data_IF_563842825918
#
_entry.id   IF_563842825918
#
_cell.length_a   1.000
_cell.length_b   1.000
_cell.length_c   1.000
_cell.angle_alpha   90.00
_cell.angle_beta   90.00
_cell.angle_gamma   90.00
#
_symmetry.space_group_name_H-M   'P 1'
#
loop_
_entity.id
_entity.type
_entity.pdbx_description
1 polymer ?
#
# COMPACT_ATOMS: atom_id res chain seq x y z
N UNK A 1 -1.62 -14.56 76.58
CA UNK A 1 -1.80 -13.35 76.21
C UNK A 1 -0.09 -12.88 75.85
N UNK A 2 -0.40 -12.69 74.57
CA UNK A 2 0.60 -11.70 73.79
C UNK A 2 2.06 -12.60 73.16
N UNK A 3 2.43 -12.56 72.21
CA UNK A 3 2.54 -11.89 70.98
C UNK A 3 3.46 -12.71 70.62
N UNK A 4 3.61 -13.39 69.14
CA UNK A 4 4.67 -13.45 68.30
C UNK A 4 4.99 -12.62 66.92
N UNK A 5 6.56 -11.83 67.21
CA UNK A 5 6.50 -10.84 65.72
C UNK A 5 6.78 -11.49 64.46
N UNK A 6 6.76 -10.73 62.99
CA UNK A 6 8.05 -10.81 62.43
C UNK A 6 8.15 -12.18 61.73
N UNK A 7 7.74 -12.82 60.79
CA UNK A 7 7.86 -12.03 59.32
C UNK A 7 6.96 -12.06 58.29
N UNK A 8 6.14 -11.43 57.80
CA UNK A 8 5.47 -11.17 56.31
C UNK A 8 6.37 -10.87 55.20
N UNK A 9 6.34 -11.80 54.51
CA UNK A 9 6.96 -12.05 52.72
C UNK A 9 5.73 -11.27 52.28
N UNK A 10 5.64 -10.13 51.90
CA UNK A 10 5.13 -9.91 50.74
C UNK A 10 5.68 -9.79 49.68
N UNK A 11 5.11 -10.95 49.34
CA UNK A 11 5.48 -11.85 47.77
C UNK A 11 4.58 -10.73 46.58
N UNK A 12 5.33 -9.32 46.41
CA UNK A 12 4.91 -8.66 45.61
C UNK A 12 4.94 -9.37 44.42
N UNK A 13 3.89 -10.25 43.69
CA UNK A 13 4.23 -10.71 42.20
C UNK A 13 3.74 -9.82 41.59
N UNK A 14 5.08 -9.24 40.60
CA UNK A 14 4.84 -8.34 39.53
C UNK A 14 4.03 -9.09 38.49
N UNK A 15 3.11 -8.57 38.22
CA UNK A 15 2.08 -9.43 37.25
C UNK A 15 2.58 -8.48 36.20
N UNK A 16 3.66 -8.69 35.17
CA UNK A 16 3.27 -8.07 33.81
C UNK A 16 2.59 -8.78 32.92
N UNK A 17 1.39 -8.01 32.72
CA UNK A 17 0.30 -8.19 32.01
C UNK A 17 0.90 -7.07 30.90
N UNK A 18 2.02 -8.13 29.64
CA UNK A 18 1.89 -8.09 28.57
C UNK A 18 0.71 -7.80 28.00
N UNK A 19 -0.13 -6.82 27.74
CA UNK A 19 -0.98 -6.56 26.97
C UNK A 19 -0.50 -6.88 25.13
N UNK A 20 -0.61 -8.20 24.70
CA UNK A 20 -0.48 -7.99 23.71
C UNK A 20 -1.96 -7.79 23.06
N UNK A 21 -1.35 -6.79 22.28
CA UNK A 21 -2.88 -6.73 21.18
C UNK A 21 -2.63 -7.22 20.10
N UNK A 22 -2.42 -8.44 20.33
CA UNK A 22 -2.45 -9.50 18.80
C UNK A 22 -3.66 -9.08 18.02
N UNK A 23 -3.61 -8.69 17.41
CA UNK A 23 -5.20 -7.72 16.53
C UNK A 23 -6.25 -9.23 16.27
N UNK A 24 -7.12 -9.03 16.38
CA UNK A 24 -8.11 -10.30 16.37
C UNK A 24 -8.32 -10.65 15.32
N UNK A 25 -7.78 -11.99 14.99
CA UNK A 25 -8.15 -12.69 13.69
C UNK A 25 -8.83 -13.31 13.28
N UNK A 26 -10.25 -12.56 13.60
CA UNK A 26 -11.85 -13.35 13.77
C UNK A 26 -12.43 -13.08 12.09
N UNK A 27 -12.43 -14.33 11.64
CA UNK A 27 -13.93 -14.60 10.88
C UNK A 27 -13.47 -13.93 9.23
N UNK A 28 -12.29 -14.27 8.28
CA UNK A 28 -12.05 -13.89 6.96
C UNK A 28 -10.85 -12.78 7.04
N UNK A 29 -10.48 -12.87 5.77
CA UNK A 29 -9.22 -11.97 6.17
C UNK A 29 -10.01 -10.59 5.44
N UNK A 30 -11.09 -9.83 5.76
CA UNK A 30 -11.70 -9.11 5.22
C UNK A 30 -11.20 -7.76 6.30
N UNK A 31 -10.95 -6.77 5.30
CA UNK A 31 -10.37 -5.23 5.61
C UNK A 31 -11.27 -4.31 5.28
N UNK A 32 -10.45 -3.18 5.77
CA UNK A 32 -11.20 -1.62 5.68
C UNK A 32 -10.76 -1.05 5.54
N UNK A 33 -9.33 -1.37 6.17
CA UNK A 33 -8.04 -0.17 5.81
C UNK A 33 -6.86 -0.81 6.44
N UNK A 34 -6.07 -0.14 5.37
CA UNK A 34 -4.26 -1.23 5.55
C UNK A 34 -4.08 -1.78 7.19
N UNK A 35 -4.58 -1.04 8.05
CA UNK A 35 -4.38 -1.30 9.51
C UNK A 35 -4.84 -2.50 10.03
N UNK A 36 -5.87 -3.13 9.61
CA UNK A 36 -6.24 -4.04 9.41
C UNK A 36 -5.83 -5.76 9.15
N UNK A 37 -4.60 -5.22 8.83
CA UNK A 37 -4.00 -6.23 7.95
C UNK A 37 -2.52 -6.43 8.54
N UNK A 38 -1.53 -7.47 8.21
CA UNK A 38 -0.45 -7.03 8.62
C UNK A 38 0.49 -6.27 8.15
N UNK A 39 1.65 -6.31 8.72
CA UNK A 39 3.14 -4.75 8.09
C UNK A 39 3.15 -5.20 6.27
N UNK A 40 3.01 -6.41 6.14
CA UNK A 40 3.67 -6.90 4.72
C UNK A 40 2.43 -7.20 4.09
N UNK A 41 1.19 -7.02 4.26
CA UNK A 41 -0.08 -6.90 3.69
C UNK A 41 -0.63 -6.02 3.37
N UNK A 42 -1.94 -5.66 2.03
CA UNK A 42 -2.58 -4.34 1.56
C UNK A 42 -3.71 -5.11 1.85
N UNK A 43 -4.79 -4.36 2.03
CA UNK A 43 -6.00 -3.80 1.80
C UNK A 43 -6.66 -4.00 0.48
N UNK A 44 -6.83 -5.37 -0.23
CA UNK A 44 -7.33 -5.08 -1.72
C UNK A 44 -8.25 -5.57 -1.96
N UNK A 45 -9.33 -4.48 -3.11
CA UNK A 45 -10.59 -4.88 -3.43
C UNK A 45 -9.75 -5.52 -5.07
N UNK A 46 -10.74 -6.66 -4.81
CA UNK A 46 -10.53 -7.57 -6.16
C UNK A 46 -11.42 -6.52 -7.64
N UNK A 47 -11.33 -7.40 -8.67
CA UNK A 47 -11.82 -7.12 -10.03
C UNK A 47 -13.69 -7.21 -10.00
N UNK A 48 -13.71 -8.25 -9.38
CA UNK A 48 -15.03 -8.91 -9.77
C UNK A 48 -15.94 -7.77 -8.76
N UNK A 49 -17.51 -7.51 -9.52
CA UNK A 49 -18.52 -6.54 -8.72
C UNK A 49 -18.68 -7.18 -7.36
N UNK A 50 -18.90 -6.27 -6.78
CA UNK A 50 -19.33 -7.09 -4.73
C UNK A 50 -18.37 -7.68 -4.60
N UNK A 51 -16.78 -7.12 -4.74
CA UNK A 51 -15.48 -8.08 -4.25
C UNK A 51 -15.51 -7.66 -2.95
N UNK A 52 -15.62 -8.41 -2.21
CA UNK A 52 -15.29 -7.67 -0.41
C UNK A 52 -13.80 -8.07 -0.36
N UNK A 53 -13.41 -6.55 0.08
CA UNK A 53 -11.55 -6.00 0.69
C UNK A 53 -11.16 -7.49 1.13
N UNK A 54 -10.23 -7.33 1.01
CA UNK A 54 -9.17 -8.67 1.81
C UNK A 54 -8.08 -8.21 1.98
N UNK A 55 -7.48 -8.47 3.15
CA UNK A 55 -5.67 -8.72 2.61
C UNK A 55 -4.90 -9.66 2.52
N UNK A 56 -4.03 -9.21 1.60
CA UNK A 56 -3.37 -9.60 0.70
C UNK A 56 -1.93 -9.16 0.66
N UNK A 57 -0.98 -10.51 0.94
CA UNK A 57 0.16 -9.98 0.89
C UNK A 57 0.74 -8.84 -0.25
N UNK A 58 1.84 -8.12 0.40
CA UNK A 58 2.52 -6.99 -0.86
C UNK A 58 3.54 -7.95 -1.96
N UNK A 59 3.43 -7.53 -3.10
CA UNK A 59 4.00 -8.36 -4.06
C UNK A 59 5.50 -8.47 -3.77
N UNK A 60 6.62 -9.35 -4.63
CA UNK A 60 7.38 -9.72 -4.40
C UNK A 60 8.53 -10.03 -5.40
N UNK A 61 9.38 -10.06 -5.52
CA UNK A 61 9.99 -9.93 -6.71
C UNK A 61 9.80 -10.82 -7.83
N UNK A 62 9.40 -9.77 -9.29
CA UNK A 62 9.58 -11.11 -10.33
C UNK A 62 7.20 -11.18 -10.46
N UNK A 63 7.06 -11.06 -9.26
CA UNK A 63 5.33 -10.73 -9.11
C UNK A 63 4.66 -9.40 -9.97
N UNK A 64 3.47 -9.77 -10.48
CA UNK A 64 3.07 -8.57 -11.35
C UNK A 64 2.36 -7.30 -10.08
N UNK A 65 2.64 -6.50 -10.87
CA UNK A 65 2.17 -4.72 -9.75
C UNK A 65 1.67 -4.44 -10.76
N UNK A 66 0.68 -3.14 -10.69
CA UNK A 66 0.39 -2.66 -11.29
C UNK A 66 1.33 -1.07 -11.25
N UNK A 67 1.33 -0.59 -12.41
CA UNK A 67 2.35 0.71 -12.26
C UNK A 67 1.38 2.11 -11.61
N UNK A 68 2.47 2.57 -10.81
CA UNK A 68 1.33 3.95 -10.63
C UNK A 68 0.05 3.04 -9.36
N UNK A 69 -0.29 2.44 -9.09
CA UNK A 69 -0.83 1.97 -8.18
C UNK A 69 -1.08 3.09 -6.35
N UNK A 70 -2.24 4.07 -6.40
CA UNK A 70 -2.34 4.50 -5.13
C UNK A 70 -3.24 4.40 -4.83
N UNK A 71 -3.17 4.46 -3.02
CA UNK A 71 -4.28 3.98 -2.42
C UNK A 71 -5.46 4.65 -2.83
N UNK A 72 -6.41 4.18 -2.67
CA UNK A 72 -8.11 5.26 -2.62
C UNK A 72 -8.69 4.82 -1.71
N UNK A 73 -9.36 5.39 -1.36
CA UNK A 73 -10.36 5.72 -0.29
C UNK A 73 -11.90 5.91 -0.90
N UNK A 74 -12.99 4.81 -1.04
CA UNK A 74 -13.97 4.33 -1.87
C UNK A 74 -15.31 3.93 -0.64
N UNK A 75 -16.13 4.19 -1.21
CA UNK A 75 -17.38 3.77 -0.25
C UNK A 75 -18.27 2.89 -1.53
N UNK A 76 -18.07 1.30 -1.31
CA UNK A 76 -18.81 0.08 -1.64
C UNK A 76 -19.83 0.10 -1.46
N UNK A 77 -20.85 -0.14 -2.29
CA UNK A 77 -22.46 -0.26 -2.57
C UNK A 77 -22.41 -1.51 -2.61
N UNK A 78 -23.00 -2.70 -2.11
CA UNK A 78 -23.66 -3.96 -2.20
C UNK A 78 -24.73 -4.13 -2.71
N UNK A 79 -25.73 -5.14 -2.50
CA UNK A 79 -26.78 -5.30 -3.14
C UNK A 79 -27.80 -5.48 -1.47
N UNK A 80 -28.69 -4.83 -1.57
CA UNK A 80 -29.91 -4.84 -0.59
C UNK A 80 -29.47 -3.36 0.54
N UNK A 81 -28.44 -2.56 -0.55
CA UNK A 81 -28.46 -0.88 0.32
C UNK A 81 -27.50 -1.02 1.02
N UNK A 82 -26.36 -2.03 1.22
CA UNK A 82 -24.95 -2.00 2.04
C UNK A 82 -24.31 -1.18 1.78
N UNK A 83 -23.97 -0.14 2.52
CA UNK A 83 -22.53 0.42 2.06
C UNK A 83 -21.17 0.07 3.13
N UNK A 84 -20.49 0.18 2.42
CA UNK A 84 -18.79 0.04 3.16
C UNK A 84 -17.94 0.99 2.83
N UNK A 85 -17.79 1.75 3.75
CA UNK A 85 -16.85 2.56 3.70
C UNK A 85 -15.38 1.68 3.79
N UNK A 86 -14.44 2.19 3.02
CA UNK A 86 -13.26 1.46 2.66
C UNK A 86 -11.80 2.74 2.82
N UNK A 87 -11.20 2.47 3.33
CA UNK A 87 -10.03 3.80 3.16
C UNK A 87 -8.60 3.25 2.66
N UNK A 88 -7.83 4.17 2.05
CA UNK A 88 -6.86 3.17 1.76
C UNK A 88 -6.05 2.16 0.93
N UNK A 89 -7.78 1.55 0.12
CA UNK A 89 -7.48 0.16 -0.66
C UNK A 89 -6.74 0.30 -1.70
N UNK A 90 -6.32 -1.09 -2.10
CA UNK A 90 -5.42 -0.93 -3.73
C UNK A 90 -6.82 -1.95 -4.39
N UNK A 91 -6.52 -1.70 -5.91
CA UNK A 91 -7.38 -1.96 -6.43
C UNK A 91 -5.96 -2.89 -7.80
N UNK A 92 -7.01 -4.50 -7.68
CA UNK A 92 -6.25 -5.11 -8.84
C UNK A 92 -5.10 -5.79 -8.20
N UNK A 93 -3.76 -5.04 -8.08
CA UNK A 93 -2.39 -5.65 -7.23
C UNK A 93 -2.03 -5.05 -6.07
N UNK A 94 -1.86 -5.28 -4.95
CA UNK A 94 -0.95 -4.94 -3.70
C UNK A 94 0.19 -4.16 -4.18
N UNK A 95 0.12 -2.99 -3.69
CA UNK A 95 1.62 -2.39 -3.68
C UNK A 95 3.24 -3.49 -4.20
N UNK A 96 4.23 -3.35 -4.20
CA UNK A 96 5.47 -4.50 -3.93
C UNK A 96 6.05 -4.24 -2.89
N UNK A 97 6.76 -4.92 -2.05
CA UNK A 97 7.55 -4.94 -1.46
C UNK A 97 8.40 -3.68 -0.84
N UNK A 98 8.48 -3.46 0.57
CA UNK A 98 9.62 -2.99 0.62
C UNK A 98 10.60 -2.82 0.16
N UNK A 99 11.68 -1.78 -1.05
CA UNK A 99 12.56 -1.29 -1.14
C UNK A 99 12.67 -1.97 -3.08
N UNK A 100 11.25 -2.43 -3.30
CA UNK A 100 11.00 -2.82 -4.84
C UNK A 100 10.36 -1.77 -5.29
N UNK A 101 10.42 -1.74 -6.84
CA UNK A 101 10.22 -0.39 -7.36
C UNK A 101 8.77 -1.59 -8.29
N UNK A 102 7.43 -1.20 -9.11
CA UNK A 102 7.29 -1.65 -9.99
C UNK A 102 7.39 -1.42 -11.17
N UNK A 103 8.12 -1.69 -12.19
CA UNK A 103 9.17 -1.63 -13.39
C UNK A 103 8.59 -2.42 -14.36
N UNK A 104 8.26 -1.72 -15.24
CA UNK A 104 7.39 -3.25 -16.45
C UNK A 104 6.24 -4.01 -16.09
N UNK A 105 5.59 -3.49 -14.92
CA UNK A 105 4.63 -3.70 -14.77
C UNK A 105 4.61 -5.34 -13.45
N UNK A 106 6.00 -5.36 -13.23
CA UNK A 106 6.87 -6.70 -12.35
C UNK A 106 7.38 -6.02 -11.44
N UNK A 107 7.40 -6.52 -10.06
CA UNK A 107 8.68 -6.10 -8.78
C UNK A 107 9.67 -6.35 -9.30
N UNK A 108 10.59 -5.44 -9.38
CA UNK A 108 11.82 -5.65 -9.23
C UNK A 108 12.89 -5.10 -8.21
N UNK A 109 13.98 -5.58 -7.77
CA UNK A 109 14.83 -4.41 -7.10
C UNK A 109 15.07 -3.11 -7.34
N UNK A 110 14.75 -1.83 -6.41
CA UNK A 110 15.25 -0.41 -7.43
C UNK A 110 16.32 -0.13 -7.65
N UNK A 111 17.07 -0.16 -8.64
CA UNK A 111 18.41 -0.85 -9.08
C UNK A 111 18.62 0.87 -9.17
N UNK A 112 20.02 0.66 -8.15
CA UNK A 112 20.21 2.40 -7.65
C UNK A 112 20.81 3.17 -8.47
N UNK A 113 21.10 2.70 -10.29
CA UNK A 113 20.68 3.84 -11.26
C UNK A 113 19.57 4.71 -11.76
N UNK A 114 18.55 4.08 -11.18
CA UNK A 114 17.10 4.70 -11.18
C UNK A 114 17.14 5.85 -10.38
N UNK A 115 17.72 5.47 -8.85
CA UNK A 115 17.15 6.52 -7.77
C UNK A 115 17.86 7.51 -8.16
N UNK A 116 19.13 7.37 -8.88
CA UNK A 116 19.86 8.34 -9.84
C UNK A 116 19.26 9.03 -10.69
N UNK A 117 18.59 8.79 -11.59
CA UNK A 117 18.00 9.25 -12.71
C UNK A 117 16.52 9.88 -12.06
N UNK A 118 15.99 9.56 -11.14
CA UNK A 118 15.06 10.09 -10.67
C UNK A 118 15.25 11.52 -9.71
N UNK A 119 16.19 11.74 -9.39
CA UNK A 119 17.10 12.84 -9.14
C UNK A 119 17.38 13.69 -9.91
N UNK A 120 17.51 13.47 -11.59
CA UNK A 120 17.94 14.17 -12.38
C UNK A 120 17.00 14.77 -13.55
N UNK A 121 15.47 14.08 -13.31
CA UNK A 121 14.71 14.88 -13.94
C UNK A 121 13.86 16.05 -13.07
N UNK A 122 14.36 16.75 -13.00
CA UNK A 122 13.92 18.11 -12.74
C UNK A 122 13.03 18.58 -13.26
N UNK A 123 11.10 18.74 -13.68
CA UNK A 123 10.64 19.20 -14.60
C UNK A 123 11.07 20.81 -14.50
N UNK A 124 11.56 21.60 -13.86
CA UNK A 124 11.95 23.03 -13.52
C UNK A 124 13.26 22.91 -14.12
N UNK A 125 13.81 21.75 -15.06
CA UNK A 125 14.97 22.39 -15.72
C UNK A 125 15.03 22.02 -17.23
N UNK A 126 14.02 21.52 -18.02
CA UNK A 126 14.19 21.69 -19.45
C UNK A 126 14.56 23.00 -19.99
N UNK A 127 15.33 22.71 -20.96
CA UNK A 127 15.57 24.40 -21.74
C UNK A 127 15.35 23.99 -22.62
N UNK A 128 13.84 24.56 -23.30
CA UNK A 128 13.57 24.18 -24.50
C UNK A 128 14.28 25.10 -25.67
N UNK A 129 15.74 26.01 -25.51
CA UNK A 129 16.67 26.87 -26.28
C UNK A 129 17.57 25.92 -27.10
N UNK A 130 17.80 24.01 -26.39
CA UNK A 130 18.70 23.64 -27.48
C UNK A 130 18.16 22.70 -28.34
N UNK A 131 16.82 22.90 -28.23
CA UNK A 131 16.06 22.47 -29.84
C UNK A 131 16.56 22.70 -31.36
N UNK A 132 17.38 21.30 -31.96
CA UNK A 132 17.81 22.11 -33.12
C UNK A 132 16.61 22.79 -34.17
N UNK A 133 16.37 23.62 -35.06
CA UNK A 133 15.20 23.64 -35.86
C UNK A 133 15.75 22.98 -37.39
N UNK A 134 14.80 21.90 -37.06
CA UNK A 134 15.17 20.87 -38.21
C UNK A 134 13.55 20.00 -38.64
N UNK A 135 12.73 20.10 -37.87
CA UNK A 135 11.48 19.88 -38.10
C UNK A 135 10.19 20.79 -38.39
N UNK A 136 10.74 21.97 -39.86
CA UNK A 136 9.86 22.47 -40.31
C UNK A 136 9.60 22.29 -41.55
N UNK A 137 8.53 20.75 -41.62
CA UNK A 137 8.10 20.91 -42.66
C UNK A 137 6.71 20.47 -42.51
N UNK A 138 5.73 21.27 -42.19
CA UNK A 138 4.61 20.98 -42.15
C UNK A 138 3.82 20.86 -43.51
N UNK A 139 3.70 19.60 -43.96
CA UNK A 139 2.83 18.99 -44.86
C UNK A 139 1.41 18.18 -44.07
N UNK A 140 0.99 19.76 -43.89
CA UNK A 140 -0.79 19.57 -43.16
C UNK A 140 -1.53 18.97 -44.69
N UNK A 141 -2.12 17.84 -44.63
CA UNK A 141 -3.09 17.51 -44.99
C UNK A 141 -4.38 18.21 -44.94
N UNK A 142 -4.86 19.28 -45.02
CA UNK A 142 -6.15 19.39 -44.76
C UNK A 142 -7.39 18.20 -45.23
N UNK A 143 -8.31 18.12 -44.73
CA UNK A 143 -9.52 16.77 -44.14
C UNK A 143 -10.54 17.70 -43.96
N UNK A 144 -11.33 18.47 -45.16
CA UNK A 144 -12.40 18.74 -45.46
C UNK A 144 -13.09 17.57 -45.29
N UNK A 145 -14.02 18.07 -44.51
CA UNK A 145 -15.35 17.07 -44.47
C UNK A 145 -16.43 17.57 -43.78
#
# INVERSE_FOLDING_TARGET
>A
MFRCPLNSVFVATSILTAAMAGSDHWLGNFCSKPGDCSTNECCLVGMSRYSRPTCVRQATVGENCLMGARPENKTLLYPGGRLIEVHGVYRLFCPCEDGLDCFEAVCQPMSSKEVSRNALYDIDSFDYSTLSDSTKDDRYVEFAS
#
